data_IF_365489847666
#
_entry.id   IF_365489847666
#
_cell.length_a   1.000
_cell.length_b   1.000
_cell.length_c   1.000
_cell.angle_alpha   90.00
_cell.angle_beta   90.00
_cell.angle_gamma   90.00
#
_symmetry.space_group_name_H-M   'P 1'
#
loop_
_entity.id
_entity.type
_entity.pdbx_description
1 polymer ?
#
# COMPACT_ATOMS: atom_id res chain seq x y z
N UNK A 1 -2.12 -10.35 -3.20
CA UNK A 1 -0.85 -10.35 -1.71
C UNK A 1 0.19 -10.00 -1.91
N UNK A 2 0.99 -10.38 -2.86
CA UNK A 2 2.24 -9.53 -3.61
C UNK A 2 2.46 -8.34 -3.67
N UNK A 3 1.80 -7.43 -4.12
CA UNK A 3 1.64 -6.49 -4.04
C UNK A 3 1.72 -5.55 -2.43
N UNK A 4 1.06 -5.90 -1.91
CA UNK A 4 0.97 -5.78 -0.01
C UNK A 4 2.23 -5.82 0.26
N UNK A 5 2.74 -6.93 0.32
CA UNK A 5 4.00 -7.75 0.65
C UNK A 5 4.96 -6.91 0.27
N UNK A 6 4.93 -6.67 -1.24
CA UNK A 6 5.96 -5.29 -1.55
C UNK A 6 6.09 -4.12 -1.13
N UNK A 7 4.93 -3.51 -0.97
CA UNK A 7 5.08 -1.84 -0.16
C UNK A 7 5.33 -2.30 1.06
N UNK A 8 4.86 -3.32 2.02
CA UNK A 8 5.14 -3.49 3.16
C UNK A 8 6.74 -3.40 3.52
N UNK A 9 7.68 -4.21 1.87
CA UNK A 9 8.99 -4.57 2.49
C UNK A 9 9.86 -2.89 2.88
N UNK A 10 9.29 -2.06 1.57
CA UNK A 10 9.37 -0.85 1.06
C UNK A 10 9.28 0.67 2.22
N UNK A 11 8.11 0.03 3.22
CA UNK A 11 7.73 0.73 4.05
C UNK A 11 8.69 0.14 5.65
N UNK A 12 9.04 -1.04 5.26
CA UNK A 12 9.75 -1.39 6.80
C UNK A 12 9.02 -2.11 7.52
N UNK A 13 8.08 -2.32 7.16
CA UNK A 13 6.73 -2.78 8.03
C UNK A 13 5.35 -3.53 7.47
N UNK A 14 4.78 -4.58 8.27
CA UNK A 14 3.69 -5.01 7.53
C UNK A 14 2.64 -3.98 8.79
N UNK A 15 1.05 -4.27 7.64
CA UNK A 15 0.24 -2.53 8.10
C UNK A 15 0.38 -2.68 10.10
N UNK A 16 0.27 -4.02 10.45
CA UNK A 16 0.33 -4.05 12.10
C UNK A 16 1.03 -3.27 12.85
N UNK A 17 2.71 -3.84 12.25
CA UNK A 17 3.80 -3.19 13.03
C UNK A 17 3.62 -1.54 12.92
N UNK A 18 3.02 -0.81 11.58
CA UNK A 18 2.84 0.67 11.13
C UNK A 18 2.08 1.11 12.60
N UNK A 19 0.73 0.29 12.66
CA UNK A 19 -0.40 0.95 13.67
C UNK A 19 0.50 1.10 14.96
N UNK A 20 1.53 -0.52 15.37
CA UNK A 20 2.55 0.05 16.92
C UNK A 20 3.27 0.92 16.73
N UNK A 21 4.00 1.16 15.68
CA UNK A 21 5.18 2.01 15.85
C UNK A 21 4.06 3.57 15.47
N UNK A 22 3.17 3.78 15.28
CA UNK A 22 2.27 4.70 15.44
C UNK A 22 2.01 5.34 16.84
N UNK A 23 1.17 4.55 17.59
CA UNK A 23 1.47 4.56 18.90
C UNK A 23 2.45 4.68 19.50
N UNK A 24 3.62 4.34 19.30
CA UNK A 24 4.42 4.68 20.41
C UNK A 24 5.39 6.28 19.41
N UNK A 25 4.64 6.84 18.65
CA UNK A 25 5.01 8.21 18.43
C UNK A 25 5.92 8.22 17.06
N UNK A 26 6.05 7.73 16.57
CA UNK A 26 6.90 7.24 15.10
C UNK A 26 5.74 8.30 14.19
N UNK A 27 5.68 9.11 13.59
CA UNK A 27 5.53 10.29 12.75
C UNK A 27 5.17 9.67 11.40
N UNK A 28 5.96 8.91 10.61
CA UNK A 28 6.64 8.23 9.29
C UNK A 28 5.29 6.80 9.00
N UNK A 29 5.05 6.61 10.45
CA UNK A 29 4.28 5.23 11.02
C UNK A 29 3.01 5.84 10.49
N UNK A 30 3.21 6.74 11.27
CA UNK A 30 1.48 7.90 11.38
C UNK A 30 0.77 8.33 10.05
N UNK A 31 1.91 8.46 9.52
CA UNK A 31 1.59 9.00 7.59
C UNK A 31 1.37 7.61 7.17
N UNK A 32 1.80 6.81 7.29
CA UNK A 32 1.43 5.16 6.64
C UNK A 32 0.18 5.25 7.01
N UNK A 33 0.03 5.14 7.83
CA UNK A 33 -1.20 4.33 8.51
C UNK A 33 -2.59 5.42 8.23
N UNK A 34 -2.34 6.51 7.94
CA UNK A 34 -3.34 7.50 7.13
C UNK A 34 -3.28 7.36 5.96
N UNK A 35 -2.26 6.91 4.95
CA UNK A 35 -2.50 6.01 3.78
C UNK A 35 -3.02 5.26 3.45
N UNK A 36 -3.19 4.35 4.34
CA UNK A 36 -4.01 2.94 4.71
C UNK A 36 -5.18 3.06 4.30
N UNK A 37 -6.01 3.94 5.77
CA UNK A 37 -6.61 4.48 5.63
C UNK A 37 -7.77 5.07 4.25
N UNK A 38 -6.92 5.94 4.06
CA UNK A 38 -7.12 7.19 2.81
C UNK A 38 -7.30 6.01 1.79
N UNK A 39 -6.21 4.86 1.09
CA UNK A 39 -6.30 3.95 0.22
C UNK A 39 -7.16 3.24 0.73
N UNK A 40 -7.82 2.30 1.65
CA UNK A 40 -9.32 1.73 1.82
C UNK A 40 -10.67 2.47 1.31
N UNK A 41 -10.78 3.70 2.16
CA UNK A 41 -11.62 4.78 1.53
C UNK A 41 -11.91 5.08 0.01
N UNK A 42 -10.75 4.89 -0.86
CA UNK A 42 -10.83 5.03 -2.19
C UNK A 42 -11.13 4.31 -2.69
N UNK A 43 -10.73 2.51 -2.29
CA UNK A 43 -11.21 1.24 -2.56
C UNK A 43 -12.56 1.22 -3.06
N UNK A 44 -13.29 1.09 -1.55
CA UNK A 44 -14.65 1.33 -1.17
C UNK A 44 -15.17 2.14 -2.02
N UNK A 45 -15.44 3.27 -2.14
CA UNK A 45 -16.05 4.51 -2.79
C UNK A 45 -15.76 4.35 -4.34
N UNK A 46 -14.80 3.56 -5.22
CA UNK A 46 -14.65 3.55 -6.35
C UNK A 46 -14.68 2.49 -7.18
N UNK A 47 -15.40 1.50 -6.07
CA UNK A 47 -15.61 -0.09 -6.61
C UNK A 47 -14.56 -0.66 -6.82
N UNK A 48 -13.18 -0.61 -6.69
CA UNK A 48 -11.86 -1.08 -7.00
C UNK A 48 -11.81 -2.76 -5.85
N UNK A 49 -12.35 -2.40 -4.68
CA UNK A 49 -12.56 -3.54 -3.64
C UNK A 49 -13.15 -4.54 -4.26
N UNK A 50 -12.40 -5.81 -3.83
CA UNK A 50 -12.99 -7.65 -4.22
C UNK A 50 -14.29 -7.99 -3.71
N UNK A 51 -14.89 -8.40 -4.18
CA UNK A 51 -16.01 -9.15 -3.44
C UNK A 51 -16.32 -10.75 -3.10
N UNK A 52 -16.83 -11.64 -3.11
CA UNK A 52 -16.96 -12.63 -3.07
C UNK A 52 -17.41 -13.26 -4.21
N UNK A 53 -17.99 -12.41 -5.36
CA UNK A 53 -17.54 -12.86 -6.54
C UNK A 53 -16.37 -12.63 -7.76
N UNK A 54 -15.20 -12.59 -6.52
CA UNK A 54 -14.10 -11.91 -7.21
C UNK A 54 -13.75 -10.73 -7.07
N UNK A 55 -12.54 -10.64 -7.65
CA UNK A 55 -11.81 -9.34 -7.72
C UNK A 55 -13.02 -8.24 -9.32
N UNK A 56 -12.56 -6.57 -9.23
CA UNK A 56 -13.13 -6.47 -10.19
C UNK A 56 -12.36 -6.42 -11.64
N UNK A 57 -12.81 -5.62 -12.74
CA UNK A 57 -11.46 -5.59 -13.80
C UNK A 57 -11.02 -4.03 -13.23
N UNK A 58 -11.52 -2.66 -12.55
CA UNK A 58 -10.76 -1.86 -12.22
C UNK A 58 -10.01 -1.98 -10.99
N UNK A 59 -10.08 -3.45 -10.39
CA UNK A 59 -8.95 -3.51 -9.13
C UNK A 59 -8.32 -4.29 -9.68
N UNK A 60 -8.31 -4.79 -10.80
CA UNK A 60 -7.18 -5.37 -11.14
C UNK A 60 -6.65 -4.83 -12.08
N UNK A 61 -6.95 -3.83 -12.68
CA UNK A 61 -6.00 -2.50 -13.20
C UNK A 61 -5.49 -1.65 -11.98
N UNK A 62 -5.78 -1.45 -10.83
CA UNK A 62 -5.35 -0.62 -9.87
C UNK A 62 -4.35 -1.83 -9.50
N UNK A 63 -4.05 -2.71 -8.95
CA UNK A 63 -3.15 -3.88 -9.16
C UNK A 63 -1.65 -3.27 -9.68
N UNK A 64 -2.16 -3.64 -11.06
CA UNK A 64 -1.10 -3.30 -12.18
C UNK A 64 -0.48 -2.17 -11.90
N UNK A 65 -1.25 -1.09 -11.60
CA UNK A 65 -0.89 0.57 -11.62
C UNK A 65 0.06 0.41 -10.49
N UNK A 66 -0.16 -0.29 -9.45
CA UNK A 66 0.34 0.12 -7.77
C UNK A 66 1.67 -0.97 -8.54
N UNK A 67 1.96 -2.20 -8.92
CA UNK A 67 3.11 -2.37 -9.33
C UNK A 67 4.26 -1.47 -10.00
N UNK A 68 3.55 -0.86 -11.27
CA UNK A 68 4.82 -0.32 -11.92
C UNK A 68 5.10 1.38 -10.61
N UNK A 69 4.26 1.77 -9.86
CA UNK A 69 4.14 2.79 -9.25
C UNK A 69 5.44 2.40 -8.27
N UNK A 70 5.48 0.98 -7.59
CA UNK A 70 6.12 0.41 -6.28
C UNK A 70 7.44 0.12 -7.38
N UNK A 71 7.57 0.12 -8.34
CA UNK A 71 9.15 -0.14 -9.69
C UNK A 71 9.73 1.17 -9.77
N UNK A 72 8.88 1.71 -9.94
CA UNK A 72 9.29 3.47 -10.08
C UNK A 72 9.69 4.01 -8.54
N UNK A 73 9.58 3.81 -7.78
CA UNK A 73 9.53 4.46 -6.20
C UNK A 73 10.93 3.90 -5.78
N UNK A 74 11.01 2.13 -5.94
CA UNK A 74 12.07 1.58 -5.84
C UNK A 74 13.68 1.61 -6.63
N UNK A 75 13.12 2.22 -7.78
CA UNK A 75 13.98 2.62 -8.98
C UNK A 75 14.52 3.96 -9.00
N UNK A 76 13.63 4.75 -8.20
CA UNK A 76 14.05 6.33 -8.11
C UNK A 76 14.90 6.31 -6.98
N UNK A 77 14.68 6.13 -5.71
CA UNK A 77 15.18 5.50 -4.35
C UNK A 77 16.06 4.83 -3.92
N UNK A 78 16.39 3.66 -4.73
CA UNK A 78 17.39 3.03 -4.63
C UNK A 78 19.18 3.66 -4.46
N UNK A 79 19.79 3.14 -3.79
CA UNK A 79 21.11 3.40 -3.47
C UNK A 79 22.02 3.42 -4.89
N UNK A 80 22.50 4.34 -5.50
CA UNK A 80 23.46 4.67 -6.51
C UNK A 80 25.07 4.07 -6.21
N UNK A 81 25.74 3.19 -6.96
CA UNK A 81 26.61 3.02 -6.77
C UNK A 81 27.71 4.24 -7.99
#
# INVERSE_FOLDING_TARGET
MALVGWGSVLLGGCPLRQVILAGEGNSDAAVTVTGFLVGAAICHNFSLASSAKGPTVNGMIAVVAGFVILVIIGLTNRERA
#
